data_IF_334244275215
#
_entry.id   IF_334244275215
#
_cell.length_a   1.000
_cell.length_b   1.000
_cell.length_c   1.000
_cell.angle_alpha   90.00
_cell.angle_beta   90.00
_cell.angle_gamma   90.00
#
_symmetry.space_group_name_H-M   'P 1'
#
loop_
_entity.id
_entity.type
_entity.pdbx_description
1 polymer ?
#
# COMPACT_ATOMS: atom_id res chain seq x y z
N UNK A 1 -4.44 8.49 26.31
CA UNK A 1 -5.28 8.25 25.62
C UNK A 1 -6.24 7.37 25.82
N UNK A 2 -7.49 7.51 25.34
CA UNK A 2 -9.12 6.57 25.82
C UNK A 2 -8.57 5.69 24.98
N UNK A 3 -8.96 4.49 25.69
CA UNK A 3 -9.23 3.22 24.83
C UNK A 3 -10.17 2.96 23.95
N UNK A 4 -11.65 3.32 25.03
CA UNK A 4 -12.90 3.98 24.42
C UNK A 4 -12.67 4.59 22.81
N UNK A 5 -12.16 5.79 23.22
CA UNK A 5 -11.85 6.89 21.77
C UNK A 5 -11.35 6.05 20.72
N UNK A 6 -10.49 5.39 21.12
CA UNK A 6 -9.62 4.73 19.80
C UNK A 6 -10.22 3.59 19.27
N UNK A 7 -11.06 2.80 20.07
CA UNK A 7 -12.49 1.64 19.36
C UNK A 7 -13.09 2.21 18.94
N UNK A 8 -13.39 3.89 18.60
CA UNK A 8 -14.39 4.41 17.62
C UNK A 8 -13.60 4.74 16.30
N UNK A 9 -12.16 5.24 16.63
CA UNK A 9 -11.41 5.34 15.54
C UNK A 9 -10.80 4.58 14.49
N UNK A 10 -10.71 3.48 15.13
CA UNK A 10 -9.79 2.22 14.50
C UNK A 10 -11.45 1.54 13.94
N UNK A 11 -12.94 1.43 14.49
CA UNK A 11 -13.70 0.91 13.56
C UNK A 11 -14.29 2.37 12.49
N UNK A 12 -14.31 3.12 13.14
CA UNK A 12 -14.13 4.24 11.66
C UNK A 12 -13.46 4.20 10.27
N UNK A 13 -12.30 4.07 10.99
CA UNK A 13 -10.88 3.49 10.16
C UNK A 13 -10.91 2.36 9.04
N UNK A 14 -11.32 0.95 9.68
CA UNK A 14 -11.48 0.06 8.77
C UNK A 14 -12.45 -0.02 8.34
N UNK A 15 -13.88 0.49 8.42
CA UNK A 15 -14.87 0.26 7.92
C UNK A 15 -14.20 1.75 6.52
N UNK A 16 -14.03 2.92 6.12
CA UNK A 16 -13.31 3.54 5.59
C UNK A 16 -12.14 2.84 4.47
N UNK A 17 -11.27 1.91 5.57
CA UNK A 17 -10.45 0.96 4.27
C UNK A 17 -11.19 -0.13 3.49
N UNK A 18 -11.89 -1.14 4.41
CA UNK A 18 -12.80 -1.73 3.34
C UNK A 18 -13.70 -1.02 2.14
N UNK A 19 -14.23 -0.08 2.44
CA UNK A 19 -15.03 0.45 1.23
C UNK A 19 -13.90 0.54 -0.23
N UNK A 20 -12.58 1.17 0.27
CA UNK A 20 -11.93 1.51 -0.58
C UNK A 20 -11.27 0.03 -0.94
N UNK A 21 -11.02 -0.73 -0.16
CA UNK A 21 -10.55 -2.11 -0.66
C UNK A 21 -11.35 -2.63 -1.86
N UNK A 22 -12.48 -2.55 -1.46
CA UNK A 22 -13.85 -3.04 -2.40
C UNK A 22 -14.27 -2.55 -4.06
N UNK A 23 -13.71 -1.60 -3.87
CA UNK A 23 -13.60 -0.75 -5.41
C UNK A 23 -12.03 -0.82 -6.18
N UNK A 24 -11.11 -0.78 -5.20
CA UNK A 24 -9.55 -0.92 -5.74
C UNK A 24 -9.29 -2.30 -6.94
N UNK A 25 -8.56 -1.99 -7.67
CA UNK A 25 -7.99 -3.50 -8.40
C UNK A 25 -7.31 -4.47 -7.43
N UNK A 26 -7.95 -5.48 -7.66
CA UNK A 26 -7.54 -6.68 -6.76
C UNK A 26 -5.85 -6.89 -6.80
N UNK A 27 -5.57 -6.77 -5.44
CA UNK A 27 -4.10 -6.70 -4.89
C UNK A 27 -3.58 -7.70 -4.00
N UNK A 28 -2.56 -8.61 -4.32
CA UNK A 28 -1.63 -9.02 -3.14
C UNK A 28 -0.44 -7.71 -2.76
N UNK A 29 -0.54 -7.62 -1.23
CA UNK A 29 0.35 -6.14 -1.32
C UNK A 29 1.85 -6.90 -0.61
N UNK A 30 2.12 -8.35 -1.16
CA UNK A 30 3.24 -9.26 -0.99
C UNK A 30 3.82 -8.62 -2.71
N UNK A 31 3.54 -8.50 -3.72
CA UNK A 31 3.75 -8.14 -4.58
C UNK A 31 4.51 -7.16 -4.57
N UNK A 32 3.97 -5.85 -3.94
CA UNK A 32 4.45 -4.93 -3.45
C UNK A 32 6.01 -5.05 -2.78
N UNK A 33 5.37 -5.69 -1.67
CA UNK A 33 6.64 -6.05 -0.64
C UNK A 33 7.99 -6.70 -1.27
N UNK A 34 7.74 -7.42 -2.32
CA UNK A 34 8.74 -8.20 -2.54
C UNK A 34 9.51 -7.22 -3.61
N UNK A 35 9.05 -6.45 -4.61
CA UNK A 35 9.51 -5.56 -5.35
C UNK A 35 10.48 -4.61 -5.04
N UNK A 36 9.72 -4.04 -3.63
CA UNK A 36 10.52 -3.51 -2.48
C UNK A 36 11.71 -3.92 -1.76
N UNK A 37 11.61 -5.18 -1.58
CA UNK A 37 12.72 -5.76 -1.18
C UNK A 37 13.79 -5.79 -1.56
N UNK A 38 13.45 -6.73 -3.55
CA UNK A 38 14.84 -6.68 -4.18
C UNK A 38 15.25 -5.33 -4.37
N UNK A 39 14.53 -4.03 -4.81
CA UNK A 39 15.44 -3.10 -4.87
C UNK A 39 16.23 -3.05 -3.23
N UNK A 40 15.93 -2.84 -2.16
CA UNK A 40 16.65 -2.79 -1.18
C UNK A 40 17.57 -4.13 -0.87
N UNK A 41 17.79 -4.89 -1.77
CA UNK A 41 18.91 -6.35 -1.63
C UNK A 41 19.72 -5.31 -2.95
N UNK A 42 19.27 -5.04 -3.66
CA UNK A 42 20.64 -4.09 -4.46
C UNK A 42 20.67 -2.87 -4.60
N UNK A 43 20.51 -2.43 -2.69
CA UNK A 43 20.98 -1.16 -2.12
C UNK A 43 20.43 0.11 -2.49
N UNK A 44 19.66 0.25 -2.73
CA UNK A 44 18.40 1.27 -3.04
C UNK A 44 18.14 1.85 -1.97
N UNK A 45 18.17 3.18 -2.11
CA UNK A 45 17.03 3.82 -0.84
C UNK A 45 15.76 3.42 -0.30
N UNK A 46 14.97 4.06 0.84
CA UNK A 46 13.75 3.78 1.00
C UNK A 46 13.20 4.25 -0.30
N UNK A 47 13.15 5.56 -0.43
CA UNK A 47 12.31 6.27 -1.46
C UNK A 47 12.53 5.55 -3.09
N UNK A 48 13.67 5.41 -3.36
CA UNK A 48 13.82 4.66 -4.86
C UNK A 48 13.44 3.34 -4.67
N UNK A 49 13.43 2.58 -3.41
CA UNK A 49 12.58 0.99 -3.53
C UNK A 49 11.04 1.26 -3.32
N UNK A 50 10.59 2.28 -2.59
CA UNK A 50 9.13 2.90 -2.87
C UNK A 50 8.52 2.45 -4.51
N UNK A 51 9.17 3.64 -5.06
CA UNK A 51 9.24 3.99 -6.70
C UNK A 51 9.16 2.51 -7.40
N UNK A 52 10.41 1.95 -7.15
CA UNK A 52 10.53 0.62 -7.74
C UNK A 52 9.11 -0.46 -7.86
N UNK A 53 8.72 -0.20 -6.40
CA UNK A 53 7.48 -1.62 -5.85
C UNK A 53 6.46 -0.45 -6.70
N UNK A 54 6.08 0.57 -6.53
CA UNK A 54 5.03 1.07 -7.62
C UNK A 54 5.20 0.87 -8.75
N UNK A 55 6.23 1.09 -9.22
CA UNK A 55 6.80 0.99 -11.15
C UNK A 55 6.08 -0.58 -11.37
N UNK A 56 6.38 -1.39 -10.28
CA UNK A 56 6.19 -2.78 -10.83
C UNK A 56 4.39 -3.51 -10.52
N UNK A 57 3.69 -2.41 -9.43
CA UNK A 57 2.54 -2.45 -9.68
C UNK A 57 1.37 -2.25 -10.12
N UNK A 58 2.18 -1.12 -11.06
CA UNK A 58 1.84 -0.02 -12.36
C UNK A 58 1.77 -1.18 -13.24
N UNK A 59 2.98 -1.51 -14.00
CA UNK A 59 3.64 -2.35 -15.07
C UNK A 59 3.20 -4.29 -15.66
N UNK A 60 3.09 -4.68 -13.45
CA UNK A 60 3.53 -5.79 -14.52
C UNK A 60 1.86 -6.34 -13.55
N UNK A 61 1.74 -5.95 -12.53
CA UNK A 61 0.43 -6.30 -11.85
C UNK A 61 -0.92 -5.28 -12.42
N UNK A 62 -0.65 -4.15 -13.41
CA UNK A 62 -1.86 -3.89 -13.87
C UNK A 62 -2.45 -2.94 -12.56
N UNK A 63 -1.67 -2.38 -11.88
CA UNK A 63 -2.30 -1.79 -10.16
C UNK A 63 -1.76 -0.46 -10.28
N UNK A 64 -2.88 0.76 -10.75
CA UNK A 64 -2.26 1.82 -10.94
C UNK A 64 -2.75 2.95 -9.22
N UNK A 65 -1.81 2.83 -8.61
CA UNK A 65 -2.22 3.84 -7.69
C UNK A 65 -1.98 5.20 -8.13
N UNK A 66 -3.54 6.16 -8.12
CA UNK A 66 -2.94 7.31 -8.39
C UNK A 66 -2.20 7.94 -7.77
N UNK A 67 -1.40 8.88 -8.67
CA UNK A 67 -0.31 10.10 -7.85
C UNK A 67 -1.80 11.23 -7.09
N UNK A 68 -1.23 10.94 -5.40
CA UNK A 68 -2.43 12.09 -5.37
C UNK A 68 -1.73 13.54 -5.83
N UNK A 69 -3.10 14.19 -6.09
CA UNK A 69 -2.50 15.47 -6.22
C UNK A 69 -1.80 16.32 -5.03
#
# INVERSE_FOLDING_TARGET
MDVTAMTHLLQETALHHGRFEAVAPQHDWWDWYAAYMVAREAGSTPDESSAAAGRYMADAKHIVVPATP
#
